data_IF_519829375808
#
_entry.id   IF_519829375808
#
_cell.length_a   1.000
_cell.length_b   1.000
_cell.length_c   1.000
_cell.angle_alpha   90.00
_cell.angle_beta   90.00
_cell.angle_gamma   90.00
#
_symmetry.space_group_name_H-M   'P 1'
#
loop_
_entity.id
_entity.type
_entity.pdbx_description
1 polymer ?
#
# COMPACT_ATOMS: atom_id res chain seq x y z
N UNK A 1 5.53 -31.78 0.67
CA UNK A 1 4.67 -31.22 -0.93
C UNK A 1 4.26 -29.96 -0.50
N UNK A 2 4.97 -28.78 -1.22
CA UNK A 2 4.97 -27.72 -0.55
C UNK A 2 3.58 -27.08 -1.49
N UNK A 3 2.80 -26.18 -0.70
CA UNK A 3 1.49 -26.04 -0.81
C UNK A 3 1.53 -24.79 -1.97
N UNK A 4 1.50 -24.92 -3.01
CA UNK A 4 2.36 -23.47 -3.92
C UNK A 4 1.18 -22.25 -3.92
N UNK A 5 0.02 -22.93 -3.46
CA UNK A 5 -1.33 -22.05 -3.78
C UNK A 5 -1.59 -21.09 -2.59
N UNK A 6 -1.11 -22.02 -1.10
CA UNK A 6 -1.46 -20.98 0.25
C UNK A 6 -0.38 -20.60 0.75
N UNK A 7 1.03 -21.10 0.22
CA UNK A 7 2.24 -21.14 0.73
C UNK A 7 2.89 -21.05 -0.42
N UNK A 8 3.04 -20.58 -1.81
CA UNK A 8 4.40 -20.11 -2.83
C UNK A 8 5.59 -19.33 -1.73
N UNK A 9 6.76 -20.51 -2.42
CA UNK A 9 7.87 -20.00 -1.51
C UNK A 9 8.94 -18.92 -2.48
N UNK A 10 8.19 -17.74 -1.83
CA UNK A 10 9.04 -16.83 -2.34
C UNK A 10 9.60 -15.20 -1.24
N UNK A 11 10.78 -15.68 -0.65
CA UNK A 11 10.94 -14.13 -0.39
C UNK A 11 11.83 -13.49 -1.72
N UNK A 12 11.80 -12.53 -2.03
CA UNK A 12 13.03 -12.02 -2.65
C UNK A 12 12.79 -11.63 -4.10
N UNK A 13 11.56 -10.73 -4.67
CA UNK A 13 11.54 -10.17 -5.80
C UNK A 13 10.85 -8.74 -5.86
N UNK A 14 10.78 -7.96 -4.90
CA UNK A 14 9.99 -6.92 -4.65
C UNK A 14 10.55 -6.31 -3.69
N UNK A 15 10.35 -4.92 -3.32
CA UNK A 15 10.92 -3.90 -2.12
C UNK A 15 10.64 -4.61 -1.13
N UNK A 16 9.50 -5.07 -0.84
CA UNK A 16 9.41 -5.61 0.53
C UNK A 16 9.68 -7.29 0.72
N UNK A 17 10.05 -7.51 1.89
CA UNK A 17 9.96 -8.71 2.12
C UNK A 17 8.87 -9.51 2.66
N UNK A 18 7.44 -9.42 1.99
CA UNK A 18 6.21 -9.94 1.85
C UNK A 18 5.03 -9.93 0.60
N UNK A 19 4.47 -10.72 0.39
CA UNK A 19 3.77 -10.34 -0.28
C UNK A 19 2.52 -8.94 -0.54
N UNK A 20 2.06 -8.55 -1.20
CA UNK A 20 1.10 -7.56 -0.97
C UNK A 20 -0.11 -8.29 -0.67
N UNK A 21 -0.49 -9.28 -0.95
CA UNK A 21 -1.51 -9.90 -0.28
C UNK A 21 -1.69 -10.76 0.89
N UNK A 22 -0.29 -10.45 1.71
CA UNK A 22 -0.30 -10.95 3.21
C UNK A 22 -0.49 -10.18 3.60
N UNK A 23 -0.92 -9.15 3.37
CA UNK A 23 -1.27 -7.53 4.44
C UNK A 23 -2.62 -7.61 3.81
N UNK A 24 -2.76 -6.46 2.26
CA UNK A 24 -4.36 -6.64 2.35
C UNK A 24 -5.03 -7.05 2.11
N UNK A 25 -5.28 -8.61 2.40
CA UNK A 25 -6.94 -9.11 2.70
C UNK A 25 -7.08 -9.08 4.34
N UNK A 26 -6.12 -8.57 4.77
CA UNK A 26 -6.37 -8.11 6.44
C UNK A 26 -7.18 -6.84 6.63
N UNK A 27 -7.40 -5.99 5.35
CA UNK A 27 -7.75 -4.52 4.98
C UNK A 27 -9.22 -4.47 4.89
N UNK A 28 -9.87 -3.51 4.86
CA UNK A 28 -11.15 -2.95 4.27
C UNK A 28 -10.86 -2.66 2.63
N UNK A 29 -11.75 -3.27 2.26
CA UNK A 29 -11.89 -2.83 0.32
C UNK A 29 -10.94 -1.82 -0.05
N UNK A 30 -11.66 -0.64 0.51
CA UNK A 30 -11.29 0.47 0.55
C UNK A 30 -9.49 0.83 0.53
N UNK A 31 -9.35 0.78 1.72
CA UNK A 31 -7.76 0.39 2.16
C UNK A 31 -6.86 -0.85 1.41
N UNK A 32 -7.57 -1.43 1.70
CA UNK A 32 -6.54 -2.80 0.70
C UNK A 32 -6.24 -2.21 -0.48
N UNK A 33 -7.37 -1.51 -1.01
CA UNK A 33 -7.31 -1.32 -2.65
C UNK A 33 -6.56 -0.34 -2.80
N UNK A 34 -6.12 0.84 -1.95
CA UNK A 34 -5.56 2.00 -1.84
C UNK A 34 -3.93 1.59 -1.28
N UNK A 35 -3.70 0.24 -0.31
CA UNK A 35 -2.28 -0.03 -0.34
C UNK A 35 -2.22 -0.68 -1.69
N UNK A 36 -2.74 -1.78 -2.43
CA UNK A 36 -1.99 -2.46 -3.30
C UNK A 36 -2.03 -1.40 -4.34
N UNK A 37 -2.41 -0.61 -4.85
CA UNK A 37 -1.87 0.50 -5.89
C UNK A 37 -0.76 0.97 -5.47
N UNK A 38 -0.44 1.58 -4.23
CA UNK A 38 1.09 1.92 -3.88
C UNK A 38 1.73 0.97 -3.58
N UNK A 39 1.74 0.16 -3.66
CA UNK A 39 2.75 -0.98 -3.47
C UNK A 39 3.46 -1.69 -4.79
N UNK A 40 1.85 -2.12 -6.03
CA UNK A 40 2.33 -2.16 -7.08
C UNK A 40 3.16 -1.25 -8.27
N UNK A 41 2.93 0.35 -7.82
CA UNK A 41 3.23 1.43 -8.69
C UNK A 41 4.52 1.13 -9.28
N UNK A 42 5.56 0.92 -8.80
CA UNK A 42 6.83 0.70 -9.57
C UNK A 42 7.21 -0.07 -10.18
N UNK A 43 6.43 -0.92 -9.85
CA UNK A 43 6.48 -2.73 -10.55
C UNK A 43 5.93 -2.68 -11.93
N UNK A 44 4.86 -1.88 -11.84
CA UNK A 44 3.48 -2.02 -12.65
C UNK A 44 2.95 -0.96 -13.70
N UNK A 45 2.38 -0.40 -13.27
CA UNK A 45 1.38 1.07 -14.16
C UNK A 45 2.34 2.47 -13.80
N UNK A 46 2.99 1.97 -12.78
CA UNK A 46 3.65 3.55 -12.38
C UNK A 46 2.96 4.73 -11.53
N UNK A 47 2.74 6.07 -12.00
CA UNK A 47 1.85 7.01 -11.82
C UNK A 47 0.11 6.63 -12.08
N UNK A 48 -0.17 5.32 -12.61
CA UNK A 48 -1.54 5.02 -13.48
C UNK A 48 -2.00 4.21 -11.66
N UNK A 49 -0.81 3.46 -11.38
CA UNK A 49 -1.53 3.05 -9.94
C UNK A 49 -1.68 3.67 -8.81
N UNK A 50 -0.46 4.99 -8.88
CA UNK A 50 -1.13 6.04 -7.78
C UNK A 50 -1.91 6.97 -8.39
N UNK A 51 -2.76 6.97 -9.02
CA UNK A 51 -3.58 7.69 -9.19
C UNK A 51 -4.83 6.47 -8.83
N UNK A 52 -4.71 5.58 -8.89
CA UNK A 52 -6.26 4.61 -8.41
C UNK A 52 -5.74 4.52 -6.66
N UNK A 53 -4.30 4.29 -6.71
CA UNK A 53 -4.27 4.15 -5.05
C UNK A 53 -5.38 5.72 -4.78
N UNK A 54 -5.29 6.77 -4.77
CA UNK A 54 -5.73 8.34 -5.08
C UNK A 54 -7.36 8.57 -5.00
N UNK A 55 -7.91 7.79 -5.59
CA UNK A 55 -9.18 7.03 -6.01
C UNK A 55 -9.84 6.73 -4.08
N UNK A 56 -9.18 5.02 -4.10
CA UNK A 56 -9.34 4.52 -2.85
C UNK A 56 -9.26 5.15 -1.87
N UNK A 57 -7.75 6.21 -1.47
CA UNK A 57 -8.06 6.93 -0.56
C UNK A 57 -9.53 8.26 -0.16
N UNK A 58 -9.70 8.78 -0.96
CA UNK A 58 -11.04 9.61 -1.33
C UNK A 58 -11.82 8.86 -0.86
N UNK A 59 -12.01 7.57 -1.52
CA UNK A 59 -13.32 7.01 -0.62
C UNK A 59 -13.37 6.34 0.75
N UNK A 60 -11.92 6.15 0.95
CA UNK A 60 -11.91 5.31 2.46
C UNK A 60 -11.86 7.02 3.63
N UNK A 61 -11.28 7.86 3.07
CA UNK A 61 -11.54 9.26 3.82
C UNK A 61 -13.32 9.90 3.96
N UNK A 62 -14.30 9.43 2.79
CA UNK A 62 -15.45 9.75 2.56
C UNK A 62 -15.67 8.64 3.49
N UNK A 63 -15.65 7.34 3.47
CA UNK A 63 -16.28 6.26 4.39
C UNK A 63 -16.36 6.50 5.93
N UNK A 64 -14.98 6.92 6.09
CA UNK A 64 -14.66 7.28 7.87
C UNK A 64 -14.01 6.02 7.80
N UNK A 65 -14.29 5.06 7.54
CA UNK A 65 -14.01 3.27 8.11
C UNK A 65 -12.29 3.12 8.40
N UNK A 66 -12.34 2.13 9.75
CA UNK A 66 -10.87 1.45 9.89
C UNK A 66 -10.10 0.72 8.83
N UNK A 67 -9.07 1.44 8.79
CA UNK A 67 -8.03 0.53 7.56
C UNK A 67 -8.12 -1.04 7.65
N UNK A 68 -8.33 -1.58 9.36
CA UNK A 68 -7.89 -2.77 9.36
C UNK A 68 -9.38 -3.60 9.52
N UNK A 69 -9.44 -4.80 9.18
CA UNK A 69 -10.51 -5.78 9.52
C UNK A 69 -10.64 -5.43 11.07
N UNK A 70 -12.09 -5.76 11.68
CA UNK A 70 -12.08 -5.87 13.37
C UNK A 70 -11.53 -7.50 13.30
N UNK A 71 -10.34 -7.59 14.53
CA UNK A 71 -9.95 -8.52 15.09
C UNK A 71 -9.15 -8.91 13.76
N UNK A 72 -8.26 -8.00 13.45
CA UNK A 72 -6.91 -8.78 12.40
C UNK A 72 -6.24 -7.38 12.83
N UNK A 73 -5.85 -6.48 13.72
CA UNK A 73 -5.12 -5.34 13.97
C UNK A 73 -3.78 -6.17 14.43
N UNK A 74 -3.88 -6.38 15.34
CA UNK A 74 -2.49 -7.10 15.74
C UNK A 74 -1.69 -8.09 14.62
N UNK A 75 -1.71 -8.91 14.10
CA UNK A 75 -1.44 -9.58 12.96
C UNK A 75 -1.18 -8.35 11.94
N UNK A 76 -1.97 -7.84 11.66
CA UNK A 76 -1.37 -6.46 10.68
C UNK A 76 -0.08 -5.65 10.71
N UNK A 77 -0.17 -5.22 12.13
CA UNK A 77 0.51 -4.40 12.61
C UNK A 77 1.65 -4.93 12.87
N UNK A 78 2.01 -6.32 13.15
CA UNK A 78 3.03 -7.36 13.15
C UNK A 78 3.98 -7.30 11.25
N UNK A 79 3.02 -7.39 11.23
CA UNK A 79 3.38 -7.52 9.53
C UNK A 79 3.66 -6.72 8.59
N UNK A 80 3.23 -5.60 9.06
CA UNK A 80 3.74 -4.49 8.45
C UNK A 80 4.83 -3.77 9.21
N UNK A 81 5.23 -3.91 10.33
CA UNK A 81 6.69 -3.44 11.10
C UNK A 81 7.56 -4.21 10.54
N UNK A 82 6.96 -5.40 10.68
CA UNK A 82 8.63 -6.63 10.03
C UNK A 82 8.48 -6.42 8.78
N UNK A 83 7.65 -6.36 7.49
CA UNK A 83 7.85 -6.28 6.63
C UNK A 83 7.63 -5.09 5.44
N UNK A 84 7.32 -4.01 5.89
CA UNK A 84 6.78 -3.00 5.10
C UNK A 84 7.65 -1.41 5.95
N UNK A 85 7.94 -1.12 7.15
CA UNK A 85 8.47 -0.22 7.79
C UNK A 85 9.95 -0.40 7.99
N UNK A 86 10.87 -1.28 7.17
CA UNK A 86 12.03 -1.15 7.21
C UNK A 86 12.27 -0.40 5.67
N UNK A 87 11.18 -0.69 5.09
CA UNK A 87 11.12 -0.33 3.33
C UNK A 87 10.29 0.94 2.85
N UNK A 88 9.86 1.52 4.14
CA UNK A 88 8.73 2.40 3.58
C UNK A 88 9.54 3.84 3.24
N UNK A 89 10.30 4.70 2.62
CA UNK A 89 10.29 6.02 2.36
C UNK A 89 9.63 6.28 1.37
N UNK A 90 9.57 7.51 0.99
CA UNK A 90 8.75 7.72 0.29
C UNK A 90 7.49 8.02 -0.21
N UNK A 91 7.18 7.64 -1.35
CA UNK A 91 5.34 7.19 -1.24
C UNK A 91 4.78 6.02 -0.45
N UNK A 92 6.19 5.39 -0.05
CA UNK A 92 5.62 3.73 0.75
C UNK A 92 5.31 4.30 1.55
N UNK A 93 5.55 5.41 2.71
CA UNK A 93 4.98 5.94 3.74
C UNK A 93 3.46 5.64 3.79
N UNK A 94 3.04 6.10 2.60
CA UNK A 94 1.73 6.53 2.75
C UNK A 94 1.08 5.04 3.39
N UNK A 95 1.46 3.62 3.22
CA UNK A 95 0.75 2.69 3.50
C UNK A 95 1.31 2.69 4.86
N UNK A 96 1.85 2.81 5.58
CA UNK A 96 2.21 2.80 7.39
C UNK A 96 1.04 3.81 7.93
N UNK A 97 0.67 5.30 7.37
CA UNK A 97 -0.51 6.10 7.39
C UNK A 97 -1.66 5.58 7.67
N UNK A 98 -1.78 4.80 6.14
CA UNK A 98 -3.07 4.01 6.17
C UNK A 98 -3.11 2.88 7.32
N UNK A 99 -2.30 2.47 7.65
CA UNK A 99 -2.37 0.49 8.26
C UNK A 99 -2.06 1.10 8.94
N UNK A 100 -1.26 1.75 10.36
CA UNK A 100 -0.99 2.12 11.89
C UNK A 100 -1.20 3.56 12.12
N UNK A 101 -1.82 3.95 11.26
CA UNK A 101 -2.12 5.36 12.03
C UNK A 101 -3.59 5.72 11.73
N UNK A 102 -4.22 4.99 10.57
CA UNK A 102 -5.66 5.31 10.29
C UNK A 102 -5.25 6.73 9.40
N UNK A 103 -4.50 7.50 9.04
CA UNK A 103 -4.32 9.20 8.39
C UNK A 103 -4.33 8.84 6.94
N UNK A 104 -5.93 8.33 6.36
CA UNK A 104 -5.85 8.83 5.02
C UNK A 104 -5.67 9.65 3.79
N UNK A 105 -5.57 10.73 4.98
CA UNK A 105 -5.41 12.23 4.21
C UNK A 105 -4.14 12.69 4.01
N UNK A 106 -3.50 12.05 5.45
CA UNK A 106 -1.54 12.42 5.15
C UNK A 106 -1.19 11.05 4.05
N UNK A 107 -1.63 9.82 4.11
CA UNK A 107 -1.63 9.04 2.65
C UNK A 107 -1.56 9.75 1.45
N UNK A 108 -3.11 10.02 1.23
CA UNK A 108 -3.46 11.20 0.09
C UNK A 108 -2.49 11.82 -0.53
N UNK A 109 -2.43 12.66 0.54
CA UNK A 109 -1.14 14.06 0.58
C UNK A 109 -0.15 13.26 -0.17
N UNK A 110 1.13 12.42 0.22
CA UNK A 110 2.33 11.66 -0.31
C UNK A 110 2.02 11.20 -1.61
N UNK A 111 1.05 10.56 -1.83
CA UNK A 111 0.33 9.74 -2.86
C UNK A 111 0.32 10.81 -3.86
N UNK A 112 -0.26 11.85 -3.96
CA UNK A 112 -0.93 13.09 -4.45
C UNK A 112 0.75 13.59 -4.92
N UNK A 113 1.10 14.28 -3.92
CA UNK A 113 2.75 14.74 -4.33
C UNK A 113 3.42 13.67 -5.45
N UNK A 114 3.61 12.57 -4.99
CA UNK A 114 4.20 11.59 -5.78
C UNK A 114 3.68 11.46 -7.56
N UNK A 115 2.62 11.41 -7.75
CA UNK A 115 2.19 11.95 -8.98
C UNK A 115 1.85 12.70 -9.55
N UNK A 116 2.46 13.76 -9.41
CA UNK A 116 3.00 15.19 -9.58
C UNK A 116 4.15 14.81 -10.19
N UNK A 117 5.41 14.43 -9.50
CA UNK A 117 6.42 14.54 -9.16
C UNK A 117 7.19 13.13 -10.67
N UNK A 118 6.09 12.51 -10.84
CA UNK A 118 5.79 11.12 -11.93
C UNK A 118 5.31 12.13 -13.25
N UNK A 119 4.27 13.00 -13.10
CA UNK A 119 3.80 13.76 -14.22
C UNK A 119 4.86 14.16 -14.71
N UNK A 120 5.25 15.68 -13.78
CA UNK A 120 6.39 16.60 -14.04
C UNK A 120 7.86 15.87 -14.68
N UNK A 121 7.86 14.70 -14.67
CA UNK A 121 9.28 14.45 -15.23
C UNK A 121 9.36 13.85 -16.96
N UNK A 122 8.54 14.11 -17.43
CA UNK A 122 8.19 13.98 -19.05
C UNK A 122 9.35 15.05 -19.86
N UNK A 123 9.61 15.94 -18.87
CA UNK A 123 10.16 17.06 -19.77
C UNK A 123 11.98 17.34 -18.83
N UNK A 124 12.66 15.89 -19.09
CA UNK A 124 14.10 16.10 -19.26
C UNK A 124 14.61 15.32 -20.43
N UNK A 125 14.92 15.80 -21.57
CA UNK A 125 16.17 15.79 -22.83
C UNK A 125 17.08 14.96 -22.64
#
# INVERSE_FOLDING_TARGET
MTDVVNHPVHYSTGRFTCECITITRHLTFTAGNAVKYCWRFAEKNGAEDLRKAVVYLRWAVEDGTPAILAGHEDTVRSLVVEHVIPHADGVYGAIERVVLTNDYTGALNLIEAEVLTLSGGTNRG
#
